data_IF_054914494707
#
_entry.id   IF_054914494707
#
_cell.length_a   1.000
_cell.length_b   1.000
_cell.length_c   1.000
_cell.angle_alpha   90.00
_cell.angle_beta   90.00
_cell.angle_gamma   90.00
#
_symmetry.space_group_name_H-M   'P 1'
#
loop_
_entity.id
_entity.type
_entity.pdbx_description
1 polymer ?
#
# COMPACT_ATOMS: atom_id res chain seq x y z
N UNK A 1 -47.59 -82.12 -39.47
CA UNK A 1 -46.57 -81.80 -40.49
C UNK A 1 -45.85 -80.19 -40.28
N UNK A 2 -45.24 -80.02 -39.88
CA UNK A 2 -44.49 -78.83 -40.05
C UNK A 2 -43.85 -78.66 -41.56
N UNK A 3 -44.39 -78.51 -42.19
CA UNK A 3 -43.85 -78.37 -43.69
C UNK A 3 -43.16 -76.82 -43.45
N UNK A 4 -41.92 -77.05 -43.58
CA UNK A 4 -40.75 -75.87 -43.84
C UNK A 4 -41.07 -75.68 -45.54
N UNK A 5 -41.83 -74.87 -45.68
CA UNK A 5 -41.81 -74.22 -46.79
C UNK A 5 -41.11 -73.08 -47.23
N UNK A 6 -40.63 -72.76 -48.44
CA UNK A 6 -39.90 -71.67 -48.76
C UNK A 6 -40.72 -70.58 -48.01
N UNK A 7 -41.52 -70.34 -47.67
CA UNK A 7 -42.45 -68.75 -47.59
C UNK A 7 -41.85 -68.68 -46.24
N UNK A 8 -41.40 -69.49 -45.66
CA UNK A 8 -40.71 -69.59 -43.98
C UNK A 8 -39.28 -68.19 -43.93
N UNK A 9 -38.34 -68.91 -45.32
CA UNK A 9 -37.79 -68.26 -45.24
C UNK A 9 -37.80 -66.40 -45.49
N UNK A 10 -38.26 -66.59 -46.69
CA UNK A 10 -38.64 -64.85 -47.06
C UNK A 10 -39.83 -64.29 -46.39
N UNK A 11 -40.49 -65.01 -44.78
CA UNK A 11 -40.78 -64.00 -43.96
C UNK A 11 -40.03 -63.48 -43.04
N UNK A 12 -38.61 -64.63 -42.75
CA UNK A 12 -37.55 -64.33 -42.33
C UNK A 12 -36.44 -63.07 -42.81
N UNK A 13 -36.53 -63.09 -43.96
CA UNK A 13 -36.13 -62.16 -45.47
C UNK A 13 -36.76 -60.84 -44.90
N UNK A 14 -38.20 -60.63 -44.56
CA UNK A 14 -38.97 -59.63 -44.55
C UNK A 14 -38.57 -58.89 -43.25
N UNK A 15 -39.05 -59.92 -41.92
CA UNK A 15 -38.50 -59.78 -40.56
C UNK A 15 -37.41 -58.54 -40.55
N UNK A 16 -35.96 -59.60 -40.92
CA UNK A 16 -34.51 -58.87 -41.28
C UNK A 16 -34.45 -57.72 -41.69
N UNK A 17 -35.33 -57.24 -43.17
CA UNK A 17 -35.44 -56.28 -43.95
C UNK A 17 -36.24 -55.48 -42.84
N UNK A 18 -37.05 -55.21 -42.28
CA UNK A 18 -37.98 -54.82 -41.17
C UNK A 18 -37.35 -54.08 -40.08
N UNK A 19 -36.43 -55.26 -39.68
CA UNK A 19 -35.59 -54.81 -38.42
C UNK A 19 -34.24 -54.13 -38.57
N UNK A 20 -33.77 -53.79 -39.90
CA UNK A 20 -32.87 -53.57 -40.15
C UNK A 20 -32.79 -51.68 -40.91
N UNK A 21 -34.07 -51.69 -41.74
CA UNK A 21 -34.96 -50.42 -41.98
C UNK A 21 -35.31 -49.43 -40.12
N UNK A 22 -35.82 -50.51 -39.19
CA UNK A 22 -36.49 -50.11 -37.91
C UNK A 22 -35.02 -49.39 -37.03
N UNK A 23 -33.78 -50.40 -37.21
CA UNK A 23 -32.52 -50.01 -37.04
C UNK A 23 -31.88 -48.66 -37.12
N UNK A 24 -31.96 -48.28 -38.47
CA UNK A 24 -31.44 -47.16 -39.47
C UNK A 24 -32.49 -46.00 -39.24
N UNK A 25 -33.79 -46.10 -39.00
CA UNK A 25 -34.72 -44.79 -38.33
C UNK A 25 -34.94 -44.49 -37.08
N UNK A 26 -34.67 -45.55 -36.49
CA UNK A 26 -35.07 -45.22 -35.10
C UNK A 26 -34.54 -45.70 -34.37
N UNK A 27 -33.25 -46.77 -34.03
CA UNK A 27 -32.48 -47.02 -33.01
C UNK A 27 -31.16 -46.05 -33.23
N UNK A 28 -30.88 -45.29 -34.24
CA UNK A 28 -29.49 -45.23 -34.53
C UNK A 28 -29.90 -43.70 -33.84
N UNK A 29 -30.71 -42.80 -34.54
CA UNK A 29 -31.00 -41.33 -34.45
C UNK A 29 -31.46 -40.89 -32.60
N UNK A 30 -32.53 -42.09 -32.57
CA UNK A 30 -32.30 -41.91 -30.79
C UNK A 30 -31.19 -42.09 -29.80
N UNK A 31 -30.27 -43.03 -30.02
CA UNK A 31 -29.24 -43.38 -29.17
C UNK A 31 -28.57 -41.84 -29.59
N UNK A 32 -28.53 -41.52 -30.73
CA UNK A 32 -27.70 -39.81 -31.32
C UNK A 32 -27.73 -38.79 -30.15
N UNK A 33 -29.53 -38.62 -30.53
CA UNK A 33 -30.06 -37.95 -29.68
C UNK A 33 -29.58 -37.67 -28.21
N UNK A 34 -29.75 -38.72 -27.57
CA UNK A 34 -29.57 -39.31 -26.21
C UNK A 34 -28.33 -38.68 -25.39
N UNK A 35 -27.39 -39.44 -26.31
CA UNK A 35 -25.41 -38.71 -26.26
C UNK A 35 -25.69 -37.56 -26.46
N UNK A 36 -25.97 -36.60 -27.38
CA UNK A 36 -25.93 -35.41 -27.82
C UNK A 36 -26.52 -34.82 -25.76
N UNK A 37 -27.87 -35.08 -25.59
CA UNK A 37 -28.49 -34.51 -24.78
C UNK A 37 -27.37 -34.84 -23.33
N UNK A 38 -26.78 -36.37 -23.44
CA UNK A 38 -25.87 -36.10 -22.14
C UNK A 38 -24.69 -35.58 -22.30
N UNK A 39 -24.36 -35.12 -23.51
CA UNK A 39 -22.89 -34.39 -23.63
C UNK A 39 -22.79 -32.97 -23.89
N UNK A 40 -23.96 -32.00 -23.70
CA UNK A 40 -24.54 -30.90 -23.74
C UNK A 40 -24.55 -31.11 -21.67
N UNK A 41 -25.48 -32.12 -21.28
CA UNK A 41 -25.39 -31.95 -19.60
C UNK A 41 -23.86 -31.79 -19.33
N UNK A 42 -23.42 -32.63 -19.51
CA UNK A 42 -21.98 -32.80 -18.98
C UNK A 42 -21.41 -31.62 -19.33
N UNK A 43 -21.37 -31.00 -20.19
CA UNK A 43 -20.76 -29.76 -20.49
C UNK A 43 -20.90 -28.50 -19.79
N UNK A 44 -22.25 -28.56 -19.63
CA UNK A 44 -22.91 -27.64 -18.90
C UNK A 44 -22.16 -27.44 -17.40
N UNK A 45 -22.22 -29.25 -16.99
CA UNK A 45 -21.99 -28.84 -15.56
C UNK A 45 -20.60 -29.02 -15.41
N UNK A 46 -19.81 -29.46 -16.13
CA UNK A 46 -18.46 -29.11 -16.07
C UNK A 46 -18.15 -27.65 -15.69
N UNK A 47 -19.07 -27.05 -17.21
CA UNK A 47 -18.72 -24.95 -17.29
C UNK A 47 -19.03 -24.47 -15.57
N UNK A 48 -19.94 -24.72 -15.19
CA UNK A 48 -20.29 -24.52 -13.96
C UNK A 48 -19.52 -24.91 -12.76
N UNK A 49 -18.90 -25.85 -12.66
CA UNK A 49 -17.94 -25.93 -11.65
C UNK A 49 -16.62 -25.50 -11.77
N UNK A 50 -16.58 -25.33 -13.29
CA UNK A 50 -15.09 -24.60 -13.53
C UNK A 50 -15.11 -23.00 -13.00
N UNK A 51 -16.69 -22.49 -13.58
CA UNK A 51 -16.48 -21.24 -13.15
C UNK A 51 -16.76 -20.72 -11.52
N UNK A 52 -16.89 -22.05 -10.91
CA UNK A 52 -17.66 -21.84 -9.15
C UNK A 52 -16.33 -21.96 -8.94
N UNK A 53 -15.32 -22.64 -9.19
CA UNK A 53 -14.08 -22.59 -8.92
C UNK A 53 -13.37 -21.88 -8.99
N UNK A 54 -13.34 -21.39 -10.38
CA UNK A 54 -13.12 -19.84 -10.65
C UNK A 54 -13.23 -19.10 -9.88
N UNK A 55 -14.21 -18.78 -9.26
CA UNK A 55 -15.05 -17.50 -8.58
C UNK A 55 -14.69 -17.57 -7.19
N UNK A 56 -14.19 -18.95 -6.70
CA UNK A 56 -13.55 -19.40 -5.03
C UNK A 56 -12.06 -19.33 -5.38
N UNK A 57 -11.25 -18.91 -6.53
CA UNK A 57 -9.53 -18.36 -6.63
C UNK A 57 -9.94 -17.37 -6.69
N UNK A 58 -10.54 -16.76 -7.60
CA UNK A 58 -10.51 -15.02 -7.56
C UNK A 58 -10.91 -14.56 -6.44
N UNK A 59 -11.76 -14.91 -5.32
CA UNK A 59 -12.25 -14.65 -4.10
C UNK A 59 -10.89 -14.53 -3.32
N UNK A 60 -10.33 -15.95 -3.62
CA UNK A 60 -9.00 -16.11 -2.03
C UNK A 60 -8.30 -14.98 -2.80
N UNK A 61 -7.52 -15.18 -4.03
CA UNK A 61 -6.72 -14.12 -4.30
C UNK A 61 -6.79 -12.64 -3.96
N UNK A 62 -8.54 -11.99 -4.41
CA UNK A 62 -8.88 -10.68 -3.85
C UNK A 62 -8.50 -10.42 -2.18
N UNK A 63 -8.86 -11.38 -1.65
CA UNK A 63 -8.52 -11.14 -0.14
C UNK A 63 -7.31 -11.28 0.64
N UNK A 64 -6.70 -11.94 -0.19
CA UNK A 64 -4.55 -12.03 -0.41
C UNK A 64 -4.11 -10.48 -0.37
N UNK A 65 -4.52 -10.80 -1.57
CA UNK A 65 -4.16 -9.14 -2.35
C UNK A 65 -4.80 -8.11 -1.74
N UNK A 66 -5.97 -8.13 -0.87
CA UNK A 66 -6.05 -6.93 0.17
C UNK A 66 -5.61 -6.86 1.35
N UNK A 67 -4.95 -8.35 1.54
CA UNK A 67 -4.22 -8.33 2.47
C UNK A 67 -3.13 -7.55 2.64
N UNK A 68 -2.38 -8.16 1.60
CA UNK A 68 -1.06 -7.97 1.34
C UNK A 68 -0.81 -5.82 1.00
N UNK A 69 -2.10 -5.58 0.29
CA UNK A 69 -1.92 -4.04 -0.16
C UNK A 69 -2.19 -3.26 1.45
N UNK A 70 -2.79 -3.58 2.55
CA UNK A 70 -3.02 -2.98 3.52
C UNK A 70 -1.71 -3.66 4.47
N UNK A 71 -1.24 -4.16 4.69
CA UNK A 71 0.11 -4.59 5.03
C UNK A 71 0.89 -3.78 4.32
N UNK A 72 1.11 -3.74 3.27
CA UNK A 72 2.14 -2.97 2.38
C UNK A 72 2.12 -1.16 2.71
N UNK A 73 0.67 -1.06 2.94
CA UNK A 73 0.45 0.77 2.94
C UNK A 73 0.61 1.18 4.73
N UNK A 74 0.24 0.01 5.48
CA UNK A 74 0.96 -0.21 7.47
C UNK A 74 2.63 0.23 7.19
N UNK A 75 2.95 -0.50 6.53
CA UNK A 75 4.14 -0.77 6.76
C UNK A 75 5.12 0.71 6.12
N UNK A 76 4.47 1.16 5.30
CA UNK A 76 4.58 1.96 4.26
C UNK A 76 4.41 3.86 5.21
N UNK A 77 3.61 3.47 5.99
CA UNK A 77 2.88 4.73 6.68
C UNK A 77 4.23 4.76 8.03
N UNK A 78 4.11 3.64 8.98
CA UNK A 78 4.94 3.32 9.81
C UNK A 78 6.56 3.53 9.57
N UNK A 79 6.98 3.64 8.08
CA UNK A 79 8.50 4.03 8.05
C UNK A 79 8.48 6.09 7.75
N UNK A 80 7.63 6.41 6.83
CA UNK A 80 7.11 7.76 6.82
C UNK A 80 7.09 8.63 8.27
N UNK A 81 5.98 7.62 9.44
CA UNK A 81 6.17 8.18 10.50
C UNK A 81 7.15 8.32 10.99
N UNK A 82 8.30 7.46 11.43
CA UNK A 82 9.67 7.14 11.65
C UNK A 82 10.55 8.28 10.89
N UNK A 83 10.67 8.42 9.67
CA UNK A 83 11.68 9.21 9.07
C UNK A 83 10.85 10.60 9.53
N UNK A 84 9.63 11.00 10.06
CA UNK A 84 8.86 12.42 9.97
C UNK A 84 9.41 12.28 11.69
N UNK A 85 9.14 11.58 12.13
CA UNK A 85 9.71 11.49 13.66
C UNK A 85 11.34 11.91 14.01
N UNK A 86 11.93 11.58 13.11
CA UNK A 86 13.71 11.61 13.17
C UNK A 86 14.16 13.10 12.50
N UNK A 87 13.17 13.33 11.57
CA UNK A 87 13.57 14.91 11.26
C UNK A 87 13.10 15.33 12.48
N UNK A 88 12.20 15.39 13.10
CA UNK A 88 11.65 16.75 13.74
C UNK A 88 12.47 16.28 15.49
N UNK A 89 12.92 15.08 15.56
CA UNK A 89 14.18 15.33 16.36
C UNK A 89 15.78 16.20 16.03
N UNK A 90 15.49 15.91 14.93
CA UNK A 90 17.07 16.29 14.41
C UNK A 90 16.73 17.99 14.24
N UNK A 91 15.80 18.64 13.55
CA UNK A 91 15.14 20.11 13.91
C UNK A 91 15.23 20.45 15.13
N UNK A 92 15.03 20.07 16.45
CA UNK A 92 14.37 20.78 17.44
C UNK A 92 16.23 20.27 18.05
N UNK A 93 16.99 19.51 17.71
CA UNK A 93 18.24 19.30 18.12
C UNK A 93 18.55 20.55 17.73
N UNK A 94 19.27 20.86 16.59
CA UNK A 94 19.22 21.76 15.80
C UNK A 94 18.98 23.20 16.45
N UNK A 95 17.55 23.63 16.77
CA UNK A 95 17.04 24.43 17.23
C UNK A 95 17.33 24.87 18.65
N UNK A 96 17.60 24.03 19.54
CA UNK A 96 18.27 23.96 20.86
C UNK A 96 19.60 24.10 20.97
N UNK A 97 20.61 23.39 19.98
CA UNK A 97 21.81 24.49 19.89
C UNK A 97 22.53 25.53 19.12
N UNK A 98 21.11 26.16 18.23
CA UNK A 98 21.64 27.56 17.90
C UNK A 98 21.11 28.19 18.91
N UNK A 99 20.05 27.82 19.36
CA UNK A 99 19.78 28.82 20.65
C UNK A 99 20.71 29.05 21.68
N UNK A 100 21.34 27.81 22.03
CA UNK A 100 22.38 27.68 22.99
C UNK A 100 23.56 28.84 22.89
N UNK A 101 23.78 28.57 21.23
CA UNK A 101 24.88 29.20 20.48
C UNK A 101 24.52 30.80 20.65
N UNK A 102 23.59 31.48 20.84
CA UNK A 102 22.85 32.59 20.33
C UNK A 102 22.72 32.92 21.73
N UNK A 103 22.35 32.26 22.93
CA UNK A 103 22.78 32.54 24.47
C UNK A 103 24.19 33.27 24.73
N UNK A 104 24.73 32.02 24.30
CA UNK A 104 26.44 31.91 24.76
C UNK A 104 27.07 33.44 24.35
N UNK A 105 26.75 33.80 22.84
CA UNK A 105 26.91 34.93 22.33
C UNK A 105 26.39 36.35 22.78
N UNK A 106 24.98 36.64 23.14
CA UNK A 106 24.43 37.55 23.97
C UNK A 106 25.42 37.27 25.03
N UNK A 107 25.67 36.72 26.09
CA UNK A 107 26.68 36.90 27.40
C UNK A 107 27.53 37.75 27.42
N UNK A 108 28.00 37.10 26.00
CA UNK A 108 30.07 37.00 25.74
C UNK A 108 29.28 38.71 25.05
N UNK A 109 28.77 39.53 24.52
CA UNK A 109 28.05 40.78 24.31
C UNK A 109 28.11 41.49 25.18
N UNK A 110 26.92 41.25 26.10
CA UNK A 110 27.28 41.66 27.30
C UNK A 110 28.28 42.12 28.64
N UNK A 111 28.83 40.74 28.60
CA UNK A 111 30.23 41.30 29.24
C UNK A 111 31.19 42.12 28.84
N UNK A 112 31.31 42.01 27.47
CA UNK A 112 32.36 43.21 26.45
C UNK A 112 31.65 44.54 26.60
N UNK A 113 30.76 44.49 26.18
CA UNK A 113 30.12 46.02 26.49
C UNK A 113 29.97 46.41 28.16
N UNK A 114 29.47 45.65 29.61
CA UNK A 114 30.09 46.31 30.70
C UNK A 114 31.39 46.59 30.96
N UNK A 115 32.39 45.74 30.30
CA UNK A 115 33.42 45.99 30.32
C UNK A 115 33.71 47.50 29.72
N UNK A 116 33.48 47.71 28.45
CA UNK A 116 33.89 48.95 27.92
C UNK A 116 33.14 50.29 28.58
N UNK A 117 31.80 49.46 28.92
CA UNK A 117 31.05 50.84 30.22
C UNK A 117 32.05 51.52 31.10
N UNK A 118 32.74 50.29 31.95
CA UNK A 118 33.19 50.30 33.16
C UNK A 118 34.75 51.11 32.87
N UNK A 119 35.01 50.76 31.76
CA UNK A 119 36.20 51.63 31.10
C UNK A 119 36.07 53.31 30.69
N UNK A 120 34.74 53.49 30.30
CA UNK A 120 34.41 54.93 29.81
C UNK A 120 34.11 55.78 31.00
N UNK A 121 33.35 54.89 32.23
CA UNK A 121 33.07 55.69 33.14
C UNK A 121 34.29 55.80 34.28
N UNK A 122 35.20 55.22 34.14
CA UNK A 122 36.85 55.21 34.57
C UNK A 122 37.59 56.33 34.04
N UNK A 123 37.23 56.52 32.75
CA UNK A 123 37.79 58.10 32.44
C UNK A 123 36.87 59.08 32.69
N UNK A 124 35.75 58.95 32.26
CA UNK A 124 34.64 60.28 33.08
C UNK A 124 35.20 60.74 34.32
N UNK A 125 35.28 59.50 35.37
CA UNK A 125 35.22 59.75 36.46
C UNK A 125 36.78 60.69 36.99
N UNK A 126 38.01 60.15 36.22
CA UNK A 126 39.22 61.16 36.34
C UNK A 126 38.82 62.71 35.47
N UNK A 127 38.31 62.94 34.66
CA UNK A 127 37.44 64.46 34.33
C UNK A 127 36.79 64.85 35.12
N UNK A 128 35.93 64.15 35.76
CA UNK A 128 34.62 65.15 36.89
C UNK A 128 35.94 65.07 38.12
N UNK A 129 36.30 64.08 38.36
CA UNK A 129 37.48 64.51 39.67
C UNK A 129 38.31 65.63 39.31
N UNK A 130 38.91 66.02 38.13
CA UNK A 130 39.73 67.19 37.62
C UNK A 130 39.02 68.38 37.68
N UNK A 131 37.65 68.37 37.22
CA UNK A 131 36.62 69.43 37.10
C UNK A 131 36.14 69.61 38.28
N UNK A 132 35.82 68.79 39.39
CA UNK A 132 35.88 69.09 40.53
C UNK A 132 36.90 69.77 41.44
N UNK A 133 37.96 69.27 41.22
CA UNK A 133 39.11 69.86 41.84
C UNK A 133 39.27 71.03 41.14
N UNK A 134 39.21 71.69 40.30
CA UNK A 134 39.19 73.06 39.63
C UNK A 134 38.03 73.95 40.35
N UNK A 135 37.16 73.58 40.35
CA UNK A 135 35.40 74.11 40.87
C UNK A 135 35.87 74.18 42.47
N UNK A 136 36.64 73.92 43.42
CA UNK A 136 36.84 73.57 44.62
C UNK A 136 38.52 73.68 44.96
N UNK A 137 39.11 74.25 44.37
CA UNK A 137 40.37 74.89 44.01
C UNK A 137 40.92 76.40 43.77
N UNK A 138 39.17 76.80 43.18
CA UNK A 138 39.07 78.16 42.46
C UNK A 138 40.08 78.34 41.11
N UNK A 139 41.38 77.70 40.87
CA UNK A 139 42.38 78.00 40.26
C UNK A 139 42.38 76.89 38.91
N UNK A 140 42.43 77.30 37.72
CA UNK A 140 42.96 76.26 36.25
C UNK A 140 43.70 75.68 37.03
N UNK A 141 43.45 74.14 37.09
CA UNK A 141 45.13 73.67 36.90
C UNK A 141 45.30 73.18 35.58
N UNK A 142 46.46 73.88 35.08
CA UNK A 142 47.54 73.48 33.81
C UNK A 142 48.11 72.27 34.33
#
# INVERSE_FOLDING_TARGET
MLSIDSSVFIQIANFLILLFLLNIILFRPIRKVLSQRNQEMNVLAHGAADLEAKGLEYSSSLEENLASARKLGFRERDGLRGEGLEVEKKMYQEATASAGSKMEEARKRMEMRAGEIRTTLEKEIGIFSQELAEKILGRRLQ
#
